data_IF_501453629925
#
_entry.id   IF_501453629925
#
_cell.length_a   1.000
_cell.length_b   1.000
_cell.length_c   1.000
_cell.angle_alpha   90.00
_cell.angle_beta   90.00
_cell.angle_gamma   90.00
#
_symmetry.space_group_name_H-M   'P 1'
#
loop_
_entity.id
_entity.type
_entity.pdbx_description
1 polymer ?
#
# COMPACT_ATOMS: atom_id res chain seq x y z
N UNK A 1 -21.68 23.56 4.65
CA UNK A 1 -21.22 22.82 4.05
C UNK A 1 -20.83 21.56 4.02
N UNK A 2 -21.51 20.36 3.93
CA UNK A 2 -21.10 18.97 4.59
C UNK A 2 -20.37 18.43 3.39
N UNK A 3 -19.14 18.44 4.19
CA UNK A 3 -18.08 17.35 3.62
C UNK A 3 -18.58 15.86 3.57
N UNK A 4 -19.00 15.46 2.59
CA UNK A 4 -19.36 14.15 2.70
C UNK A 4 -17.48 13.14 2.96
N UNK A 5 -17.85 12.78 4.49
CA UNK A 5 -16.91 11.61 4.92
C UNK A 5 -16.91 10.60 4.49
N UNK A 6 -17.00 10.56 2.56
CA UNK A 6 -16.60 9.04 1.79
C UNK A 6 -15.04 8.47 2.43
N UNK A 7 -16.02 7.81 3.01
CA UNK A 7 -15.12 6.39 3.31
C UNK A 7 -14.36 6.12 2.15
N UNK A 8 -13.23 6.26 2.16
CA UNK A 8 -12.37 5.80 0.62
C UNK A 8 -12.21 4.58 0.42
N UNK A 9 -13.02 4.33 -0.63
CA UNK A 9 -13.25 2.96 -1.17
C UNK A 9 -12.32 1.90 -1.01
N UNK A 10 -12.29 1.03 0.39
CA UNK A 10 -11.28 -0.13 0.42
C UNK A 10 -11.51 -0.96 -0.96
N UNK A 11 -10.33 -1.42 -1.72
CA UNK A 11 -9.99 -2.34 -3.08
C UNK A 11 -8.92 -3.28 -1.98
N UNK A 12 -9.24 -4.33 -2.73
CA UNK A 12 -8.72 -5.91 -2.50
C UNK A 12 -7.94 -5.69 -3.66
N UNK A 13 -6.32 -6.48 -2.66
CA UNK A 13 -4.96 -6.50 -3.24
C UNK A 13 -5.45 -7.20 -4.53
N UNK A 14 -5.84 -8.14 -4.38
CA UNK A 14 -6.31 -9.25 -5.50
C UNK A 14 -6.69 -8.63 -6.35
N UNK A 15 -7.91 -7.61 -6.45
CA UNK A 15 -8.32 -7.07 -7.69
C UNK A 15 -7.62 -5.82 -8.42
N UNK A 16 -6.44 -4.93 -7.65
CA UNK A 16 -5.71 -4.02 -7.70
C UNK A 16 -4.13 -4.75 -9.20
N UNK A 17 -3.99 -6.18 -8.35
CA UNK A 17 -2.66 -7.22 -8.97
C UNK A 17 -3.21 -7.65 -10.22
N UNK A 18 -4.37 -8.05 -10.64
CA UNK A 18 -5.24 -8.05 -11.70
C UNK A 18 -5.32 -7.58 -12.48
N UNK A 19 -5.65 -6.10 -12.45
CA UNK A 19 -5.58 -5.01 -13.42
C UNK A 19 -5.27 -3.34 -12.67
N UNK A 20 -3.53 -3.68 -12.74
CA UNK A 20 -3.41 -2.62 -11.38
C UNK A 20 -3.42 -0.81 -12.30
N UNK A 21 -3.24 -1.34 -13.94
CA UNK A 21 -3.55 0.02 -14.94
C UNK A 21 -5.03 0.95 -14.87
N UNK A 22 -6.40 0.09 -14.27
CA UNK A 22 -7.48 0.90 -13.85
C UNK A 22 -7.23 1.81 -12.82
N UNK A 23 -6.20 1.14 -11.50
CA UNK A 23 -5.77 2.01 -10.79
C UNK A 23 -5.01 3.37 -10.99
N UNK A 24 -4.22 3.32 -11.97
CA UNK A 24 -3.14 4.61 -12.21
C UNK A 24 -4.08 5.46 -11.81
N UNK A 25 -3.24 6.69 -10.94
CA UNK A 25 -3.67 8.49 -10.89
C UNK A 25 -4.58 8.43 -10.34
N UNK A 26 -5.22 7.49 -9.05
CA UNK A 26 -6.35 7.11 -8.02
C UNK A 26 -5.38 6.98 -6.88
N UNK A 27 -6.00 7.44 -5.82
CA UNK A 27 -5.88 7.57 -4.42
C UNK A 27 -6.72 6.36 -4.34
N UNK A 28 -6.10 5.22 -3.48
CA UNK A 28 -6.79 4.32 -3.23
C UNK A 28 -6.46 3.96 -1.32
N UNK A 29 -7.22 3.20 -1.11
CA UNK A 29 -6.72 2.33 0.62
C UNK A 29 -7.13 0.88 0.37
N UNK A 30 -5.77 0.58 1.08
CA UNK A 30 -5.76 -1.15 0.91
C UNK A 30 -5.96 -1.36 2.78
N UNK A 31 -5.97 -1.95 3.27
CA UNK A 31 -6.05 -2.73 4.27
C UNK A 31 -6.00 -4.67 4.68
N UNK A 32 -4.70 -4.39 5.55
CA UNK A 32 -4.66 -5.72 5.59
C UNK A 32 -3.37 -6.37 6.82
N UNK A 33 -2.92 -7.04 7.00
CA UNK A 33 -1.91 -7.50 7.86
C UNK A 33 -0.32 -7.30 6.95
N UNK A 34 0.75 -6.81 8.30
CA UNK A 34 1.63 -6.33 7.55
C UNK A 34 2.21 -8.09 7.57
N UNK A 35 3.07 -8.42 6.84
CA UNK A 35 3.64 -9.90 6.83
C UNK A 35 5.13 -10.18 6.63
N UNK A 36 6.04 -9.04 6.20
CA UNK A 36 6.56 -8.69 6.23
C UNK A 36 7.10 -7.14 6.20
N UNK A 37 8.76 -6.85 5.84
CA UNK A 37 9.17 -5.34 6.69
C UNK A 37 10.08 -4.88 5.97
N UNK A 38 10.60 -4.00 5.03
CA UNK A 38 11.65 -4.09 4.59
C UNK A 38 12.15 -2.50 5.30
N UNK A 39 12.95 -2.37 5.39
CA UNK A 39 13.93 -1.29 5.99
C UNK A 39 15.25 -0.85 5.49
N UNK A 40 15.56 0.18 4.81
CA UNK A 40 16.81 0.32 4.54
C UNK A 40 16.98 1.85 4.13
N UNK A 41 18.03 2.61 5.06
CA UNK A 41 18.61 3.78 4.29
C UNK A 41 17.14 4.89 4.75
N UNK A 42 16.60 5.16 5.63
CA UNK A 42 15.38 5.97 6.09
C UNK A 42 14.10 6.40 4.95
N UNK A 43 14.00 5.06 4.18
CA UNK A 43 13.40 4.30 3.36
C UNK A 43 12.76 3.22 3.59
N UNK A 44 11.28 2.90 3.72
CA UNK A 44 10.55 1.58 4.24
C UNK A 44 9.96 0.75 3.21
N UNK A 45 9.49 -0.07 3.00
CA UNK A 45 8.23 -1.05 2.18
C UNK A 45 7.46 -1.88 3.38
N UNK A 46 7.29 -2.33 3.24
CA UNK A 46 6.26 -3.51 3.81
C UNK A 46 5.46 -4.77 3.35
N UNK A 47 5.10 -5.24 3.00
CA UNK A 47 4.30 -6.49 2.65
C UNK A 47 3.22 -6.32 3.44
N UNK A 48 2.31 -5.74 2.91
CA UNK A 48 0.53 -6.13 2.99
C UNK A 48 -0.29 -7.18 2.80
N UNK A 49 -0.76 -7.69 3.98
CA UNK A 49 -1.74 -8.79 2.99
C UNK A 49 -3.17 -8.93 3.82
N UNK A 50 -4.12 -8.69 2.81
CA UNK A 50 -5.40 -8.60 3.26
C UNK A 50 -6.25 -9.86 2.92
N UNK A 51 -5.97 -11.04 3.12
CA UNK A 51 -6.35 -12.80 2.63
C UNK A 51 -6.65 -12.49 0.98
N UNK A 52 -6.86 -11.95 0.40
CA UNK A 52 -7.28 -11.72 -1.18
C UNK A 52 -5.57 -11.59 -2.24
N UNK A 53 -4.82 -11.05 -1.37
CA UNK A 53 -3.46 -11.21 -1.60
C UNK A 53 -2.47 -10.49 -1.06
N UNK A 54 -0.98 -10.31 -1.69
CA UNK A 54 -0.17 -9.18 -0.68
C UNK A 54 0.15 -8.04 -1.82
N UNK A 55 0.65 -7.00 -1.97
CA UNK A 55 1.14 -5.77 -2.08
C UNK A 55 2.15 -5.22 -1.22
N UNK A 56 3.22 -4.84 -2.04
CA UNK A 56 4.72 -4.06 -1.26
C UNK A 56 4.22 -2.91 -1.01
N UNK A 57 4.02 -2.20 -0.02
CA UNK A 57 3.62 -0.37 -0.28
C UNK A 57 5.16 -0.27 0.52
N UNK A 58 5.25 1.08 0.27
CA UNK A 58 6.62 2.15 -0.12
C UNK A 58 5.59 2.92 1.35
N UNK A 59 6.39 2.75 2.81
CA UNK A 59 6.47 3.80 3.75
C UNK A 59 6.52 5.39 3.36
N UNK A 60 5.48 6.04 3.58
CA UNK A 60 6.15 7.92 3.65
C UNK A 60 6.75 7.99 4.73
N UNK A 61 6.26 9.07 5.18
CA UNK A 61 6.67 9.40 6.42
C UNK A 61 6.78 9.32 8.05
N UNK A 62 5.92 8.27 8.33
CA UNK A 62 5.09 7.82 9.35
C UNK A 62 5.77 6.41 9.67
N UNK A 63 7.08 5.60 8.86
CA UNK A 63 7.60 4.62 9.77
C UNK A 63 6.94 3.50 9.11
N UNK A 64 7.79 2.46 8.73
CA UNK A 64 7.29 0.91 8.88
C UNK A 64 6.81 0.42 10.26
N UNK A 65 5.53 -0.38 9.53
CA UNK A 65 4.69 -0.91 10.63
C UNK A 65 5.42 -2.22 11.30
N UNK A 66 5.50 -2.41 12.26
CA UNK A 66 6.13 -4.03 12.24
C UNK A 66 5.41 -5.15 12.08
N UNK A 67 6.01 -6.32 11.80
CA UNK A 67 5.17 -7.83 11.42
C UNK A 67 4.38 -7.90 12.00
N UNK A 68 3.00 -8.59 11.97
CA UNK A 68 1.72 -8.37 12.56
C UNK A 68 0.88 -7.28 12.77
N UNK A 69 1.42 -6.15 12.77
CA UNK A 69 0.24 -4.89 12.87
C UNK A 69 -0.77 -5.15 11.55
N UNK A 70 -1.65 -4.51 12.18
CA UNK A 70 -3.26 -4.14 11.18
C UNK A 70 -3.08 -3.03 11.08
N UNK A 71 -2.71 -2.96 9.32
CA UNK A 71 -3.20 -1.12 8.89
C UNK A 71 -3.60 -0.76 8.34
N UNK A 72 -4.99 0.96 7.84
CA UNK A 72 -5.32 0.74 6.42
C UNK A 72 -4.25 1.72 5.95
N UNK A 73 -3.69 2.01 4.67
CA UNK A 73 -3.31 2.77 3.91
C UNK A 73 -3.56 3.37 2.54
N UNK A 74 -3.35 4.33 2.40
CA UNK A 74 -4.16 5.21 1.38
C UNK A 74 -3.15 5.71 0.18
N UNK A 75 -2.89 5.78 -0.56
CA UNK A 75 -2.01 6.65 -1.64
C UNK A 75 -2.02 5.75 -3.13
N UNK A 76 -0.98 5.88 -3.95
CA UNK A 76 -1.43 5.74 -5.29
C UNK A 76 -0.67 4.43 -5.58
N UNK A 77 -1.14 4.13 -6.51
CA UNK A 77 -0.12 2.55 -7.43
C UNK A 77 0.71 2.87 -8.21
N UNK A 78 1.88 2.65 -8.14
CA UNK A 78 2.61 2.45 -9.02
C UNK A 78 3.66 1.30 -9.35
N UNK A 79 3.63 1.17 -10.55
CA UNK A 79 4.07 0.15 -11.59
C UNK A 79 5.68 0.22 -11.90
N UNK A 80 6.49 -0.72 -12.00
CA UNK A 80 7.49 -1.25 -12.87
C UNK A 80 8.85 -0.40 -11.34
N UNK A 81 8.49 -0.94 -10.05
CA UNK A 81 9.42 -0.21 -9.27
C UNK A 81 10.40 -1.17 -8.32
N UNK A 82 11.70 -0.89 -8.72
CA UNK A 82 12.90 -1.41 -8.60
C UNK A 82 13.16 -1.22 -6.63
N UNK A 83 13.55 -2.26 -5.48
CA UNK A 83 13.92 -2.16 -4.94
C UNK A 83 14.90 -3.04 -3.89
N UNK A 84 15.97 -2.56 -3.70
CA UNK A 84 17.19 -3.84 -3.36
C UNK A 84 17.57 -4.80 -4.37
N UNK A 85 17.46 -4.25 -5.21
CA UNK A 85 18.07 -5.33 -6.49
C UNK A 85 16.51 -6.31 -7.01
N UNK A 86 15.36 -6.25 -6.19
CA UNK A 86 14.27 -6.74 -7.07
C UNK A 86 13.40 -5.65 -7.78
N UNK A 87 12.87 -6.26 -8.64
CA UNK A 87 11.50 -5.62 -9.08
C UNK A 87 10.61 -6.08 -8.89
N UNK A 88 9.43 -4.81 -8.85
CA UNK A 88 8.28 -5.05 -7.92
C UNK A 88 7.17 -4.39 -9.35
N UNK A 89 6.66 -5.71 -9.80
CA UNK A 89 5.65 -4.98 -10.98
C UNK A 89 4.39 -3.91 -10.20
N UNK A 90 3.89 -3.45 -8.99
CA UNK A 90 3.13 -2.77 -8.65
C UNK A 90 3.23 -2.59 -6.89
N UNK A 91 3.38 -1.45 -6.17
CA UNK A 91 3.75 -1.00 -5.05
C UNK A 91 2.85 0.40 -5.22
N UNK A 92 1.98 0.32 -3.82
CA UNK A 92 1.52 1.50 -3.24
C UNK A 92 2.43 2.13 -2.40
N UNK A 93 2.19 3.58 -3.34
CA UNK A 93 2.84 4.49 -2.10
C UNK A 93 2.34 5.12 -1.54
N UNK A 94 2.57 5.28 -0.34
CA UNK A 94 1.78 5.67 1.03
C UNK A 94 1.24 7.63 1.05
N UNK A 95 0.43 7.49 0.55
CA UNK A 95 0.25 9.18 1.30
C UNK A 95 -0.74 9.70 2.77
N UNK A 96 -1.04 8.35 2.73
CA UNK A 96 -2.12 8.70 4.30
C UNK A 96 -2.08 7.19 5.08
N UNK A 97 -2.40 7.32 6.34
CA UNK A 97 -2.24 5.83 7.07
C UNK A 97 -3.08 6.19 8.34
N UNK A 98 -3.75 5.22 8.37
CA UNK A 98 -4.70 5.45 9.88
C UNK A 98 -4.63 4.26 10.42
N UNK A 99 -4.35 4.75 11.69
CA UNK A 99 -3.83 3.59 13.04
C UNK A 99 -4.91 2.94 13.19
#
# INVERSE_FOLDING_TARGET
MLLLTACPPRESIARINRDPGRYSGKEITIAGRVVDSYGAMGRGAFLLDDRTGSMWVLAGHYGVPGSGAKVAVTGYIQQGFTMGGRNFATVLKETERRH
#
